data_IF_461845041869
#
_entry.id   IF_461845041869
#
_cell.length_a   1.000
_cell.length_b   1.000
_cell.length_c   1.000
_cell.angle_alpha   90.00
_cell.angle_beta   90.00
_cell.angle_gamma   90.00
#
_symmetry.space_group_name_H-M   'P 1'
#
loop_
_entity.id
_entity.type
_entity.pdbx_description
1 polymer ?
#
# COMPACT_ATOMS: atom_id res chain seq x y z
N UNK A 1 -5.54 -27.85 31.71
CA UNK A 1 -3.72 -27.39 32.42
C UNK A 1 -2.63 -27.76 31.36
N UNK A 2 -2.33 -26.51 30.82
CA UNK A 2 -0.49 -26.45 30.33
C UNK A 2 -0.33 -27.51 29.08
N UNK A 3 -0.79 -27.34 28.06
CA UNK A 3 0.61 -27.52 26.99
C UNK A 3 -0.16 -26.70 25.33
N UNK A 4 -1.24 -25.35 25.22
CA UNK A 4 -0.94 -24.60 24.02
C UNK A 4 -0.33 -23.58 24.57
N UNK A 5 -0.14 -23.18 25.40
CA UNK A 5 0.03 -21.70 25.47
C UNK A 5 1.60 -21.38 25.67
N UNK A 6 2.30 -21.94 24.96
CA UNK A 6 4.17 -21.39 24.95
C UNK A 6 4.35 -21.20 23.88
N UNK A 7 3.88 -21.41 22.61
CA UNK A 7 4.48 -21.35 21.49
C UNK A 7 3.43 -19.89 20.82
N UNK A 8 2.47 -19.21 21.25
CA UNK A 8 1.52 -18.11 21.01
C UNK A 8 2.13 -16.79 21.88
N UNK A 9 2.65 -17.05 22.49
CA UNK A 9 2.92 -15.86 23.99
C UNK A 9 3.67 -14.53 23.27
N UNK A 10 4.93 -15.33 22.54
CA UNK A 10 5.99 -14.32 21.78
C UNK A 10 5.55 -13.77 20.85
N UNK A 11 4.63 -14.56 19.71
CA UNK A 11 3.71 -13.42 18.47
C UNK A 11 2.70 -12.73 19.90
N UNK A 12 1.76 -12.48 20.85
CA UNK A 12 1.12 -12.09 21.14
C UNK A 12 1.53 -10.62 21.82
N UNK A 13 2.33 -10.74 22.43
CA UNK A 13 3.25 -9.39 23.27
C UNK A 13 3.46 -8.15 22.21
N UNK A 14 4.05 -8.54 21.11
CA UNK A 14 4.29 -7.26 19.44
C UNK A 14 3.35 -7.34 19.06
N UNK A 15 2.03 -8.49 18.72
CA UNK A 15 0.94 -8.27 17.85
C UNK A 15 -0.06 -7.43 18.73
N UNK A 16 -0.21 -7.17 19.95
CA UNK A 16 -0.50 -6.34 21.14
C UNK A 16 0.02 -4.91 20.87
N UNK A 17 0.74 -4.91 21.16
CA UNK A 17 1.12 -3.44 21.06
C UNK A 17 1.49 -3.12 19.35
N UNK A 18 1.31 -3.23 18.29
CA UNK A 18 0.83 -2.89 16.99
C UNK A 18 -0.09 -3.02 16.77
N UNK A 19 -1.32 -3.79 17.61
CA UNK A 19 -2.54 -3.21 17.14
C UNK A 19 -2.86 -2.53 17.91
N UNK A 20 -2.66 -1.99 19.23
CA UNK A 20 -2.99 -0.82 20.08
C UNK A 20 -1.72 0.66 19.61
N UNK A 21 -1.19 0.32 18.76
CA UNK A 21 -0.61 1.89 18.15
C UNK A 21 -1.53 2.18 17.43
N UNK A 22 -2.60 1.12 16.49
CA UNK A 22 -3.53 1.25 15.12
C UNK A 22 -4.62 1.74 16.46
N UNK A 23 -5.23 1.60 17.54
CA UNK A 23 -6.18 2.19 17.95
C UNK A 23 -6.00 3.94 18.18
N UNK A 24 -5.26 4.02 17.84
CA UNK A 24 -4.76 5.61 17.93
C UNK A 24 -4.55 6.55 16.65
N UNK A 25 -4.80 5.57 15.73
CA UNK A 25 -5.49 5.96 14.41
C UNK A 25 -6.64 5.99 14.25
N UNK A 26 -7.50 5.13 15.14
CA UNK A 26 -8.52 4.78 15.20
C UNK A 26 -9.17 6.19 15.88
N UNK A 27 -8.81 6.46 16.86
CA UNK A 27 -9.18 7.49 17.48
C UNK A 27 -9.20 8.80 16.96
N UNK A 28 -7.79 8.75 16.06
CA UNK A 28 -7.79 10.41 15.01
C UNK A 28 -8.71 10.50 14.06
N UNK A 29 -9.00 9.50 13.66
CA UNK A 29 -9.79 9.15 12.06
C UNK A 29 -11.60 8.92 12.27
N UNK A 30 -11.75 8.31 13.59
CA UNK A 30 -13.18 8.00 14.08
C UNK A 30 -13.66 9.22 14.18
N UNK A 31 -12.89 10.07 15.40
CA UNK A 31 -13.59 11.22 15.81
C UNK A 31 -14.16 12.27 14.91
N UNK A 32 -13.12 12.82 13.67
CA UNK A 32 -13.98 13.76 12.72
C UNK A 32 -14.68 12.59 11.65
N UNK A 33 -14.99 11.74 11.58
CA UNK A 33 -15.58 11.03 10.51
C UNK A 33 -16.93 10.66 11.11
N UNK A 34 -16.98 10.11 12.52
CA UNK A 34 -18.26 10.26 13.40
C UNK A 34 -19.00 11.64 13.45
N UNK A 35 -18.63 13.28 13.54
CA UNK A 35 -19.18 13.87 13.46
C UNK A 35 -19.29 14.54 11.64
N UNK A 36 -18.44 14.09 11.04
CA UNK A 36 -19.28 14.05 9.55
C UNK A 36 -20.22 12.79 8.96
N UNK A 37 -20.77 11.98 10.16
CA UNK A 37 -21.85 11.75 9.81
C UNK A 37 -21.59 10.30 9.17
N UNK A 38 -20.08 9.65 8.53
CA UNK A 38 -20.17 8.35 8.16
C UNK A 38 -20.33 7.02 8.43
N UNK A 39 -20.91 6.54 8.03
CA UNK A 39 -21.35 5.08 8.48
C UNK A 39 -20.37 3.97 8.93
N UNK A 40 -20.50 3.30 10.28
CA UNK A 40 -19.34 2.66 10.68
C UNK A 40 -18.44 1.51 10.03
N UNK A 41 -19.52 1.13 9.11
CA UNK A 41 -18.84 -0.37 7.58
C UNK A 41 -17.89 0.77 6.66
N UNK A 42 -17.80 2.08 6.79
CA UNK A 42 -17.13 2.60 5.95
C UNK A 42 -15.64 3.13 6.24
N UNK A 43 -15.20 2.91 7.51
CA UNK A 43 -14.55 3.41 8.07
C UNK A 43 -12.77 2.33 7.67
N UNK A 44 -12.97 1.57 7.42
CA UNK A 44 -12.01 0.69 7.07
C UNK A 44 -11.71 1.54 5.48
N UNK A 45 -12.64 0.75 4.79
CA UNK A 45 -12.44 1.72 3.16
C UNK A 45 -11.46 3.01 3.67
N UNK A 46 -12.32 4.14 4.30
CA UNK A 46 -10.98 5.36 4.33
C UNK A 46 -10.02 5.56 5.03
N UNK A 47 -9.38 4.23 5.75
CA UNK A 47 -8.47 4.01 6.08
C UNK A 47 -7.61 3.98 5.32
N UNK A 48 -8.08 2.19 4.43
CA UNK A 48 -7.06 2.18 3.45
C UNK A 48 -7.09 3.02 2.51
N UNK A 49 -7.74 3.92 1.69
CA UNK A 49 -7.20 5.17 1.27
C UNK A 49 -6.14 6.09 2.27
N UNK A 50 -6.73 6.82 3.03
CA UNK A 50 -5.36 7.45 3.35
C UNK A 50 -4.13 6.39 4.01
N UNK A 51 -4.04 5.30 4.16
CA UNK A 51 -3.02 4.60 4.45
C UNK A 51 -2.32 4.50 2.56
N UNK A 52 -2.84 4.24 1.68
CA UNK A 52 -2.72 4.34 0.33
C UNK A 52 -1.78 5.66 0.07
N UNK A 53 -2.32 6.74 -0.15
CA UNK A 53 -2.64 7.81 0.34
C UNK A 53 -0.81 8.21 0.29
N UNK A 54 -1.01 7.69 1.70
CA UNK A 54 0.39 8.19 3.05
C UNK A 54 2.05 7.67 2.08
N UNK A 55 1.54 6.43 1.59
CA UNK A 55 2.78 5.85 0.64
C UNK A 55 3.06 6.03 -0.41
N UNK A 56 1.76 6.42 -1.14
CA UNK A 56 2.24 7.40 -2.19
C UNK A 56 2.94 8.71 -2.21
N UNK A 57 2.20 9.41 -1.26
CA UNK A 57 3.21 10.85 -1.23
C UNK A 57 4.45 10.74 -1.14
N UNK A 58 4.94 9.75 0.28
CA UNK A 58 6.16 9.42 0.70
C UNK A 58 6.94 8.54 -0.70
N UNK A 59 6.63 8.07 -1.35
CA UNK A 59 7.10 7.45 -2.75
C UNK A 59 7.72 8.34 -3.73
N UNK A 60 6.40 9.56 -3.83
CA UNK A 60 6.84 10.72 -4.48
C UNK A 60 8.14 11.61 -4.53
N UNK A 61 7.76 11.65 -2.77
CA UNK A 61 9.17 13.09 -1.88
C UNK A 61 10.28 11.65 -1.92
N UNK A 62 10.33 10.77 -1.93
CA UNK A 62 11.68 9.86 -2.09
C UNK A 62 12.17 10.35 -3.95
N UNK A 63 11.06 10.13 -4.57
CA UNK A 63 11.24 10.48 -5.80
C UNK A 63 12.11 11.66 -6.69
N UNK A 64 11.20 13.08 -5.85
CA UNK A 64 11.64 14.56 -5.55
C UNK A 64 13.29 14.37 -5.51
N UNK A 65 13.74 13.76 -4.35
CA UNK A 65 15.07 13.64 -3.39
C UNK A 65 16.26 12.99 -3.90
N UNK A 66 15.73 11.73 -5.13
CA UNK A 66 16.50 10.89 -6.24
C UNK A 66 17.64 11.46 -6.04
N UNK A 67 18.40 12.76 -5.97
CA UNK A 67 19.61 12.79 -6.08
C UNK A 67 20.60 12.81 -4.72
N UNK A 68 19.46 13.31 -3.39
CA UNK A 68 20.25 12.75 -2.17
C UNK A 68 20.15 11.49 -1.86
N UNK A 69 19.52 10.52 -2.46
CA UNK A 69 19.21 9.53 -2.25
C UNK A 69 20.12 8.30 -2.77
N UNK A 70 20.69 8.64 -3.33
CA UNK A 70 21.61 7.89 -5.00
C UNK A 70 23.00 7.33 -3.98
N UNK A 71 23.24 7.91 -2.54
CA UNK A 71 24.36 7.12 -1.56
C UNK A 71 23.62 5.60 -0.89
N UNK A 72 22.36 5.28 -1.02
CA UNK A 72 21.48 4.21 0.06
C UNK A 72 20.86 3.15 -0.76
N UNK A 73 21.16 3.26 -2.36
CA UNK A 73 21.00 2.07 -3.21
C UNK A 73 21.98 1.94 -4.12
N UNK A 74 22.92 0.91 -3.40
CA UNK A 74 24.33 0.91 -4.21
C UNK A 74 23.89 0.47 -6.30
N UNK A 75 24.38 1.86 -6.70
CA UNK A 75 24.27 1.28 -8.28
C UNK A 75 24.61 -0.23 -8.75
N UNK A 76 25.02 -1.27 -8.30
CA UNK A 76 24.61 -2.78 -8.15
C UNK A 76 23.16 -3.35 -8.52
N UNK A 77 22.33 -2.56 -7.70
CA UNK A 77 20.86 -3.37 -7.64
C UNK A 77 19.65 -2.50 -8.51
N UNK A 78 20.06 -1.40 -8.91
CA UNK A 78 19.35 -0.48 -10.01
C UNK A 78 20.05 -0.20 -10.88
N UNK A 79 20.40 -0.93 -11.58
CA UNK A 79 20.96 -0.77 -12.95
C UNK A 79 19.86 -0.08 -14.28
N UNK A 80 20.08 0.77 -14.30
CA UNK A 80 18.96 1.24 -15.49
C UNK A 80 19.16 0.51 -17.06
N UNK A 81 18.40 0.18 -17.50
CA UNK A 81 19.05 -0.76 -19.13
C UNK A 81 19.23 0.52 -19.85
N UNK A 82 19.91 -0.26 -20.65
CA UNK A 82 20.18 1.29 -22.36
C UNK A 82 19.02 1.47 -22.72
N UNK A 83 17.75 0.40 -23.12
CA UNK A 83 16.85 0.98 -23.78
C UNK A 83 16.20 1.71 -23.88
N UNK A 84 15.86 2.73 -22.44
CA UNK A 84 15.55 3.82 -21.94
C UNK A 84 16.23 4.91 -21.78
N UNK A 85 16.56 5.80 -22.96
CA UNK A 85 17.05 7.39 -23.19
C UNK A 85 16.95 8.08 -21.67
N UNK A 86 16.86 7.57 -20.37
CA UNK A 86 16.14 8.68 -19.25
C UNK A 86 17.86 9.02 -18.41
N UNK A 87 17.93 9.64 -17.80
CA UNK A 87 18.84 10.61 -17.10
C UNK A 87 18.98 9.44 -15.70
N UNK A 88 20.24 9.34 -15.35
CA UNK A 88 20.77 8.28 -14.14
C UNK A 88 19.57 8.52 -13.26
N UNK A 89 19.36 9.51 -12.44
CA UNK A 89 18.92 10.18 -11.30
C UNK A 89 17.13 9.81 -11.33
N UNK A 90 16.57 9.87 -12.77
CA UNK A 90 14.70 9.86 -13.39
C UNK A 90 14.98 8.44 -13.69
N UNK A 91 15.64 7.76 -13.66
CA UNK A 91 15.79 5.89 -13.96
C UNK A 91 15.59 5.56 -12.42
N UNK A 92 16.57 6.19 -11.67
CA UNK A 92 16.70 5.75 -10.19
C UNK A 92 15.11 5.91 -9.36
N UNK A 93 14.50 7.20 -9.82
CA UNK A 93 13.79 7.57 -9.20
C UNK A 93 12.39 6.92 -9.78
N UNK A 94 12.39 6.68 -10.96
CA UNK A 94 11.08 5.87 -12.03
C UNK A 94 11.09 4.45 -11.06
N UNK A 95 12.46 3.79 -11.06
CA UNK A 95 12.53 2.16 -9.96
C UNK A 95 12.11 2.24 -8.63
N UNK A 96 12.79 2.95 -7.82
CA UNK A 96 11.82 3.25 -6.43
C UNK A 96 10.33 3.20 -6.44
N UNK A 97 9.55 4.04 -7.78
CA UNK A 97 8.35 4.50 -7.67
C UNK A 97 7.50 2.69 -7.51
N UNK A 98 7.95 2.28 -9.06
CA UNK A 98 7.39 1.03 -9.61
C UNK A 98 7.51 -0.05 -8.26
N UNK A 99 8.82 0.12 -7.60
CA UNK A 99 8.77 -0.73 -6.77
C UNK A 99 8.12 -0.82 -5.64
N UNK A 100 7.76 0.62 -5.04
CA UNK A 100 6.75 0.95 -4.00
C UNK A 100 5.48 0.49 -4.88
N UNK A 101 4.88 0.86 -5.85
CA UNK A 101 3.38 0.54 -6.71
C UNK A 101 3.47 -1.21 -6.41
N UNK A 102 4.33 -1.76 -7.09
CA UNK A 102 4.70 -3.33 -6.90
C UNK A 102 4.14 -3.75 -5.27
N UNK A 103 4.69 -3.58 -4.19
CA UNK A 103 4.92 -3.96 -3.18
C UNK A 103 3.34 -3.40 -2.46
N UNK A 104 2.53 -2.58 -2.98
CA UNK A 104 1.07 -1.80 -3.28
C UNK A 104 0.50 -2.90 -3.69
N UNK A 105 0.58 -3.35 -4.54
CA UNK A 105 -0.33 -4.43 -5.27
C UNK A 105 -0.19 -5.75 -4.42
N UNK A 106 0.93 -6.07 -4.23
CA UNK A 106 0.94 -7.51 -3.54
C UNK A 106 0.30 -7.80 -2.25
N UNK A 107 0.42 -6.12 -1.75
CA UNK A 107 -0.24 -5.99 -0.15
C UNK A 107 -1.47 -6.41 -0.38
N UNK A 108 -2.43 -4.68 -1.10
CA UNK A 108 -4.14 -5.20 -2.14
C UNK A 108 -4.29 -6.59 -2.20
N UNK A 109 -3.86 -7.05 -3.10
CA UNK A 109 -3.55 -8.42 -3.46
C UNK A 109 -4.25 -9.51 -2.45
N UNK A 110 -3.10 -9.36 -1.50
CA UNK A 110 -2.91 -10.46 -0.20
C UNK A 110 -3.82 -9.87 0.52
N UNK A 111 -4.30 -8.97 0.78
CA UNK A 111 -5.56 -8.74 2.02
C UNK A 111 -6.92 -8.82 1.11
N UNK A 112 -7.01 -8.96 -0.39
CA UNK A 112 -8.11 -8.98 -1.16
C UNK A 112 -8.24 -10.79 -1.22
N UNK A 113 -7.23 -11.92 -0.83
CA UNK A 113 -6.95 -12.83 -0.88
C UNK A 113 -7.66 -13.59 0.52
N UNK A 114 -6.90 -12.91 1.82
CA UNK A 114 -7.39 -12.74 2.96
C UNK A 114 -8.67 -12.68 3.39
N UNK A 115 -9.51 -12.33 2.73
CA UNK A 115 -11.38 -11.55 3.02
C UNK A 115 -11.41 -12.02 2.07
N UNK A 116 -11.32 -13.22 1.54
CA UNK A 116 -12.05 -14.25 0.55
C UNK A 116 -12.35 -15.18 1.83
N UNK A 117 -11.19 -15.64 2.65
CA UNK A 117 -11.29 -16.75 3.60
C UNK A 117 -12.91 -16.48 4.81
N UNK A 118 -13.59 -15.83 4.97
CA UNK A 118 -14.68 -15.24 5.26
C UNK A 118 -14.69 -15.81 6.59
N UNK A 119 -13.17 -15.53 7.55
CA UNK A 119 -12.76 -16.30 8.95
C UNK A 119 -13.14 -14.72 9.77
N UNK A 120 -13.75 -14.81 11.02
CA UNK A 120 -13.93 -14.02 11.99
C UNK A 120 -12.92 -13.05 12.26
N UNK A 121 -11.53 -13.86 12.61
CA UNK A 121 -10.32 -13.35 12.74
C UNK A 121 -9.53 -13.22 11.62
N UNK A 122 -10.36 -13.30 10.41
CA UNK A 122 -10.08 -12.08 9.07
C UNK A 122 -10.66 -11.06 9.09
N UNK A 123 -11.70 -10.83 9.38
CA UNK A 123 -12.67 -9.53 9.77
C UNK A 123 -12.21 -8.81 11.27
N UNK A 124 -11.65 -9.02 12.07
CA UNK A 124 -10.88 -8.52 13.00
C UNK A 124 -9.50 -8.25 12.45
N UNK A 125 -9.02 -8.82 11.54
CA UNK A 125 -7.69 -8.01 10.63
C UNK A 125 -7.96 -7.37 10.04
N UNK A 126 -8.85 -7.31 9.31
CA UNK A 126 -9.61 -6.32 8.19
C UNK A 126 -9.64 -4.96 8.69
N UNK A 127 -10.72 -4.75 9.64
CA UNK A 127 -10.80 -3.71 10.20
C UNK A 127 -10.05 -3.03 11.42
N UNK A 128 -9.11 -4.11 11.95
CA UNK A 128 -7.83 -3.50 13.21
C UNK A 128 -6.53 -3.96 12.52
N UNK A 129 -5.79 -3.70 13.75
CA UNK A 129 -3.77 -4.25 12.87
C UNK A 129 -3.43 -3.58 12.64
N UNK A 130 -3.54 -1.95 12.21
CA UNK A 130 -2.92 -0.99 11.35
C UNK A 130 -1.49 -0.91 11.35
N UNK A 131 -1.06 -1.23 12.85
CA UNK A 131 0.66 -1.25 12.97
C UNK A 131 1.34 -2.57 11.87
N UNK A 132 0.92 -3.73 12.33
CA UNK A 132 1.18 -5.00 11.18
C UNK A 132 0.99 -4.46 10.11
N UNK A 133 -0.32 -4.12 9.57
CA UNK A 133 -0.12 -3.53 7.93
C UNK A 133 1.00 -2.69 7.44
N UNK A 134 1.30 -1.53 8.21
CA UNK A 134 2.29 -1.21 7.81
C UNK A 134 3.72 -1.70 7.82
N UNK A 135 3.87 -2.37 8.63
CA UNK A 135 5.39 -3.42 9.24
C UNK A 135 5.27 -3.96 7.57
N UNK A 136 4.00 -5.26 7.56
CA UNK A 136 3.71 -6.02 6.22
C UNK A 136 3.99 -5.42 5.19
N UNK A 137 3.87 -4.01 4.51
CA UNK A 137 4.09 -3.52 3.41
C UNK A 137 5.28 -3.04 3.59
N UNK A 138 5.99 -2.27 4.91
CA UNK A 138 7.41 -2.19 5.05
C UNK A 138 8.23 -3.27 3.92
N UNK A 139 7.98 -4.44 5.06
CA UNK A 139 8.89 -6.09 4.76
C UNK A 139 9.12 -6.06 3.34
N UNK A 140 7.45 -5.88 2.54
CA UNK A 140 7.16 -6.39 0.86
C UNK A 140 7.89 -5.43 0.13
N UNK A 141 8.12 -4.06 0.54
CA UNK A 141 9.17 -2.74 0.17
C UNK A 141 10.24 -3.33 0.35
N UNK A 142 10.91 -3.48 1.59
CA UNK A 142 12.28 -3.90 1.21
C UNK A 142 12.83 -5.42 0.65
N UNK A 143 11.49 -6.37 0.24
CA UNK A 143 11.66 -7.43 -0.27
C UNK A 143 11.86 -7.22 -1.54
N UNK A 144 10.63 -6.38 -2.39
CA UNK A 144 11.14 -6.18 -3.43
C UNK A 144 12.65 -6.07 -3.75
N UNK A 145 13.83 -5.46 -2.97
CA UNK A 145 15.00 -4.92 -3.57
C UNK A 145 16.04 -6.07 -3.95
N UNK A 146 15.05 -7.26 -3.72
CA UNK A 146 16.02 -8.83 -3.98
C UNK A 146 15.33 -9.06 -5.49
N UNK A 147 14.73 -8.04 -6.04
CA UNK A 147 14.23 -8.57 -7.52
C UNK A 147 14.75 -7.94 -8.12
N UNK A 148 15.24 -8.53 -9.69
CA UNK A 148 16.03 -7.77 -10.56
C UNK A 148 15.29 -6.62 -11.16
N UNK A 149 16.15 -4.87 -11.29
CA UNK A 149 15.66 -4.09 -12.06
C UNK A 149 14.91 -4.66 -13.14
N UNK A 150 15.24 -5.43 -14.41
CA UNK A 150 15.27 -5.91 -15.32
C UNK A 150 13.07 -6.50 -15.12
N UNK A 151 13.40 -7.00 -14.66
CA UNK A 151 11.59 -7.69 -14.49
C UNK A 151 11.24 -6.83 -14.42
N UNK A 152 11.00 -5.67 -13.56
CA UNK A 152 10.16 -4.14 -12.78
C UNK A 152 9.81 -3.24 -14.55
N UNK A 153 11.21 -3.02 -15.54
CA UNK A 153 10.91 -2.20 -16.33
C UNK A 153 10.34 -3.20 -17.48
N UNK A 154 10.52 -3.92 -17.74
CA UNK A 154 9.99 -4.77 -18.94
C UNK A 154 8.87 -5.43 -18.77
N UNK A 155 8.43 -6.32 -17.74
CA UNK A 155 7.55 -6.76 -17.20
C UNK A 155 5.79 -6.39 -16.55
N UNK A 156 6.77 -5.42 -15.44
CA UNK A 156 5.78 -4.86 -14.71
C UNK A 156 5.47 -3.40 -15.43
N UNK A 157 5.85 -2.79 -15.64
CA UNK A 157 5.53 -1.37 -16.45
C UNK A 157 4.56 -1.46 -17.74
N UNK A 158 5.12 -2.97 -18.37
CA UNK A 158 3.89 -3.17 -19.45
C UNK A 158 2.57 -3.24 -18.59
N UNK A 159 2.71 -4.12 -17.52
CA UNK A 159 1.05 -4.66 -16.98
C UNK A 159 0.37 -3.20 -16.79
N UNK A 160 1.36 -2.47 -15.55
CA UNK A 160 0.63 -1.22 -15.61
C UNK A 160 0.42 -0.13 -16.53
N UNK A 161 0.77 -0.06 -17.40
CA UNK A 161 0.15 0.72 -18.62
C UNK A 161 -1.21 0.17 -19.25
N UNK A 162 -1.32 -1.05 -18.83
CA UNK A 162 -2.66 -1.61 -19.43
C UNK A 162 -3.03 -1.53 -18.39
N UNK A 163 -3.07 -1.66 -16.71
CA UNK A 163 -4.40 -1.71 -16.17
C UNK A 163 -4.27 -0.21 -16.03
N UNK A 164 -3.68 0.66 -15.50
CA UNK A 164 -3.90 2.31 -15.73
C UNK A 164 -5.15 2.87 -16.74
N UNK A 165 -4.87 2.03 -17.78
CA UNK A 165 -5.78 2.60 -19.14
C UNK A 165 -7.76 1.65 -18.53
N UNK A 166 -7.63 1.00 -18.10
CA UNK A 166 -8.74 0.19 -17.32
C UNK A 166 -9.25 1.33 -16.31
N UNK A 167 -8.95 1.17 -15.19
CA UNK A 167 -8.32 2.01 -14.13
C UNK A 167 -8.88 3.51 -14.49
N UNK A 168 -9.07 3.96 -15.77
CA UNK A 168 -8.99 5.81 -15.66
C UNK A 168 -10.34 5.66 -16.77
N UNK A 169 -10.46 4.41 -17.18
CA UNK A 169 -12.20 3.95 -18.04
C UNK A 169 -13.04 4.28 -16.81
N UNK A 170 -13.01 3.65 -15.75
CA UNK A 170 -13.22 3.05 -14.70
C UNK A 170 -13.79 4.64 -14.04
N UNK A 171 -12.96 5.45 -13.64
CA UNK A 171 -12.71 6.47 -13.20
C UNK A 171 -13.63 7.63 -14.04
N UNK A 172 -13.32 7.54 -14.96
CA UNK A 172 -14.24 8.56 -15.99
C UNK A 172 -15.77 7.86 -15.73
N UNK A 173 -16.48 6.70 -15.82
CA UNK A 173 -17.41 6.15 -15.58
C UNK A 173 -18.10 6.81 -14.09
N UNK A 174 -17.10 6.49 -13.24
CA UNK A 174 -17.62 7.24 -11.74
C UNK A 174 -18.40 8.60 -11.73
N UNK A 175 -17.09 9.40 -12.00
CA UNK A 175 -17.11 11.01 -12.51
C UNK A 175 -18.55 11.05 -13.09
N UNK A 176 -19.12 10.36 -14.32
CA UNK A 176 -20.25 10.55 -14.96
C UNK A 176 -21.52 10.43 -14.03
N UNK A 177 -21.75 9.21 -13.32
CA UNK A 177 -22.33 8.77 -12.14
C UNK A 177 -22.94 9.85 -10.87
N UNK A 178 -21.48 10.50 -10.70
CA UNK A 178 -21.69 11.66 -9.41
C UNK A 178 -22.64 12.48 -10.37
N UNK A 179 -22.11 12.91 -11.28
CA UNK A 179 -22.52 14.30 -12.70
C UNK A 179 -24.00 14.41 -12.81
N UNK A 180 -24.42 13.05 -12.69
CA UNK A 180 -25.83 12.53 -12.86
C UNK A 180 -26.43 12.58 -11.33
N UNK A 181 -26.09 12.48 -10.57
CA UNK A 181 -26.71 12.28 -9.03
C UNK A 181 -26.74 13.67 -8.85
N UNK A 182 -25.77 14.37 -9.01
CA UNK A 182 -25.61 15.97 -8.43
C UNK A 182 -26.31 16.93 -9.41
N UNK A 183 -26.59 16.30 -10.76
CA UNK A 183 -27.31 17.22 -11.18
C UNK A 183 -29.49 16.74 -11.04
N UNK A 184 -29.83 15.64 -10.61
CA UNK A 184 -31.08 14.89 -9.78
C UNK A 184 -30.98 15.71 -8.66
N UNK A 185 -30.09 16.63 -7.92
CA UNK A 185 -30.37 16.53 -6.74
C UNK A 185 -30.66 18.68 -6.62
#
# INVERSE_FOLDING_TARGET
GNRIEMGGILACCAGQALCCAGSLCCSLLCKPCSAAGVAAKNFSKIGYTVFQLFWIVASLVVMFNADHLQWMATKAMLDCPPEMDLTDSLCFGTSLLLRMSFALLLFHTLVFVLILGRNEAVAAFHDGCWGFKVLLLGAIYVGSFWLPNHFFIVGYLKVSKYASTFFLIYQALLMLVVAYKVNDQ
#
